data_IF_261159094451
#
_entry.id   IF_261159094451
#
_cell.length_a   1.000
_cell.length_b   1.000
_cell.length_c   1.000
_cell.angle_alpha   90.00
_cell.angle_beta   90.00
_cell.angle_gamma   90.00
#
_symmetry.space_group_name_H-M   'P 1'
#
loop_
_entity.id
_entity.type
_entity.pdbx_description
1 polymer ?
#
# COMPACT_ATOMS: atom_id res chain seq x y z
N UNK A 1 3.10 17.87 -7.62
CA UNK A 1 4.09 18.64 -7.75
C UNK A 1 5.15 18.21 -8.37
N UNK A 2 6.15 19.21 -9.36
CA UNK A 2 7.08 19.18 -9.92
C UNK A 2 6.35 18.61 -11.71
N UNK A 3 7.11 18.53 -12.68
CA UNK A 3 6.85 18.75 -14.15
C UNK A 3 7.47 17.57 -14.57
N UNK A 4 6.80 16.96 -15.71
CA UNK A 4 6.83 15.54 -16.53
C UNK A 4 5.73 14.63 -16.63
N UNK A 5 5.79 13.40 -16.76
CA UNK A 5 5.28 12.08 -16.37
C UNK A 5 4.89 12.10 -15.25
N UNK A 6 3.27 11.82 -14.71
CA UNK A 6 2.78 11.61 -13.46
C UNK A 6 2.87 10.48 -13.18
N UNK A 7 3.29 10.70 -11.42
CA UNK A 7 3.75 9.18 -10.63
C UNK A 7 2.24 9.28 -9.73
N UNK A 8 1.33 8.55 -9.73
CA UNK A 8 0.83 8.76 -8.52
C UNK A 8 1.07 7.73 -7.45
N UNK A 9 1.12 8.27 -6.30
CA UNK A 9 1.41 7.48 -4.85
C UNK A 9 0.42 7.17 -4.02
N UNK A 10 0.05 5.70 -3.84
CA UNK A 10 -0.89 5.37 -2.76
C UNK A 10 -0.21 4.70 -1.48
N UNK A 11 -0.41 5.11 -0.72
CA UNK A 11 -0.47 5.03 0.92
C UNK A 11 -0.71 3.61 1.16
N UNK A 12 -0.21 3.25 2.23
CA UNK A 12 -0.94 2.11 3.01
C UNK A 12 -1.50 1.85 4.15
N UNK A 13 -2.59 1.19 5.01
CA UNK A 13 -3.31 1.21 5.82
C UNK A 13 -2.68 2.61 6.95
N UNK A 14 -3.66 2.97 7.46
CA UNK A 14 -3.42 3.53 8.99
C UNK A 14 -2.22 4.91 8.39
N UNK A 15 -1.68 5.27 6.97
CA UNK A 15 -0.57 6.09 6.30
C UNK A 15 -1.53 7.19 5.92
N UNK A 16 -0.15 8.35 5.10
CA UNK A 16 -0.97 9.46 5.07
C UNK A 16 -0.26 9.97 3.44
N UNK A 17 -0.58 10.57 2.84
CA UNK A 17 -0.04 11.38 1.95
C UNK A 17 1.67 11.95 2.23
N UNK A 18 1.65 12.37 3.26
CA UNK A 18 3.06 12.35 4.18
C UNK A 18 4.22 11.68 3.59
N UNK A 19 3.83 10.24 3.71
CA UNK A 19 4.73 9.39 3.67
C UNK A 19 5.83 9.12 2.69
N UNK A 20 4.95 9.99 1.51
CA UNK A 20 6.04 10.07 0.12
C UNK A 20 6.96 11.39 0.12
N UNK A 21 6.91 12.02 0.98
CA UNK A 21 7.30 13.61 1.02
C UNK A 21 8.84 13.38 0.34
N UNK A 22 9.33 12.72 1.01
CA UNK A 22 10.90 12.42 1.16
C UNK A 22 11.42 11.71 -0.04
N UNK A 23 10.48 10.62 -0.75
CA UNK A 23 10.23 10.13 -2.21
C UNK A 23 10.12 11.49 -2.97
N UNK A 24 9.36 12.14 -2.85
CA UNK A 24 8.61 13.26 -3.72
C UNK A 24 9.86 13.98 -4.11
N UNK A 25 10.61 14.63 -3.26
CA UNK A 25 12.19 15.48 -3.07
C UNK A 25 13.00 15.16 -4.15
N UNK A 26 13.43 13.91 -4.73
CA UNK A 26 13.89 13.02 -5.46
C UNK A 26 13.34 12.86 -6.86
N UNK A 27 12.12 13.04 -6.97
CA UNK A 27 11.49 12.84 -8.35
C UNK A 27 10.53 13.71 -8.73
N UNK A 28 10.66 15.26 -7.90
CA UNK A 28 10.05 16.12 -8.45
C UNK A 28 10.50 17.17 -9.43
N UNK A 29 11.99 16.88 -9.78
CA UNK A 29 12.73 17.32 -10.53
C UNK A 29 12.32 16.80 -12.44
N UNK A 30 12.12 15.49 -12.30
CA UNK A 30 11.47 15.01 -13.22
C UNK A 30 10.15 14.38 -13.53
N UNK A 31 9.55 14.39 -12.68
CA UNK A 31 8.19 13.87 -12.81
C UNK A 31 7.05 14.45 -11.79
N UNK A 32 6.02 14.35 -12.46
CA UNK A 32 4.83 15.16 -11.48
C UNK A 32 4.58 14.44 -10.60
N UNK A 33 4.78 14.30 -9.24
CA UNK A 33 4.39 13.30 -8.12
C UNK A 33 2.88 13.94 -7.75
N UNK A 34 1.73 12.96 -7.44
CA UNK A 34 0.53 13.12 -7.11
C UNK A 34 0.32 12.21 -5.82
N UNK A 35 0.29 12.55 -4.83
CA UNK A 35 0.14 12.09 -3.75
C UNK A 35 -1.05 12.69 -2.65
N UNK A 36 -2.14 11.34 -2.51
CA UNK A 36 -3.47 11.73 -1.69
C UNK A 36 -3.58 10.74 -0.78
N UNK A 37 -4.47 11.06 0.01
CA UNK A 37 -4.51 10.56 1.31
C UNK A 37 -6.22 9.08 0.70
N UNK A 38 -6.11 8.09 1.15
CA UNK A 38 -7.40 7.37 1.29
C UNK A 38 -8.22 8.20 1.67
N UNK A 39 -9.69 7.01 0.77
CA UNK A 39 -10.97 7.75 1.62
C UNK A 39 -10.43 7.12 3.45
N UNK A 40 -11.30 8.32 4.06
CA UNK A 40 -11.24 8.39 5.41
C UNK A 40 -9.76 8.22 6.16
N UNK A 41 -8.65 8.42 5.39
CA UNK A 41 -7.44 8.57 5.93
C UNK A 41 -7.15 10.46 5.36
N UNK A 42 -6.41 10.97 6.53
CA UNK A 42 -5.71 12.35 6.30
C UNK A 42 -6.77 13.17 6.54
N UNK A 43 -7.04 14.29 5.11
CA UNK A 43 -7.54 14.61 4.64
C UNK A 43 -8.79 14.57 4.18
N UNK A 44 -8.88 13.32 3.65
CA UNK A 44 -9.51 12.83 2.57
C UNK A 44 -11.11 12.32 3.43
N UNK A 45 -12.73 12.65 2.92
CA UNK A 45 -13.76 12.34 3.46
C UNK A 45 -13.67 10.70 3.74
N UNK A 46 -14.43 10.44 4.88
CA UNK A 46 -14.67 9.24 4.70
C UNK A 46 -15.80 8.24 4.06
N UNK A 47 -16.25 9.15 3.26
CA UNK A 47 -17.10 8.87 2.50
C UNK A 47 -18.32 7.21 3.52
N UNK A 48 -19.04 6.53 2.31
CA UNK A 48 -19.93 5.71 3.11
C UNK A 48 -19.26 4.04 3.42
N UNK A 49 -19.36 3.15 4.04
CA UNK A 49 -19.12 2.27 4.46
C UNK A 49 -19.92 1.41 3.84
N UNK A 50 -19.63 -0.15 3.93
CA UNK A 50 -18.49 -0.71 3.94
C UNK A 50 -17.48 -0.09 2.72
N UNK A 51 -16.42 -0.49 2.78
CA UNK A 51 -15.29 -0.06 1.16
C UNK A 51 -14.88 -1.35 0.58
N UNK A 52 -14.92 -0.96 -0.89
CA UNK A 52 -14.58 -2.39 -1.53
C UNK A 52 -12.95 -1.92 -2.05
N UNK A 53 -11.94 -3.20 -2.48
CA UNK A 53 -10.90 -3.10 -3.55
C UNK A 53 -11.63 -1.99 -4.61
N UNK A 54 -12.63 -2.45 -5.34
CA UNK A 54 -13.27 -1.75 -6.56
C UNK A 54 -13.00 -0.04 -6.02
N UNK A 55 -13.92 0.36 -5.29
CA UNK A 55 -13.90 1.60 -4.59
C UNK A 55 -12.77 2.28 -4.23
N UNK A 56 -11.40 2.06 -4.00
CA UNK A 56 -10.38 2.73 -3.87
C UNK A 56 -10.22 2.72 -5.29
N UNK A 57 -9.95 1.90 -5.93
CA UNK A 57 -9.82 1.99 -7.69
C UNK A 57 -10.53 3.19 -8.29
N UNK A 58 -11.77 2.81 -7.91
CA UNK A 58 -12.14 4.09 -8.50
C UNK A 58 -12.21 5.51 -7.95
N UNK A 59 -11.89 5.64 -6.74
CA UNK A 59 -10.82 6.80 -6.54
C UNK A 59 -9.83 7.46 -7.06
N UNK A 60 -8.75 6.25 -7.14
CA UNK A 60 -7.55 6.19 -8.24
C UNK A 60 -8.17 7.21 -9.50
N UNK A 61 -8.92 6.30 -10.30
CA UNK A 61 -9.51 6.86 -11.56
C UNK A 61 -10.10 8.22 -11.85
N UNK A 62 -11.23 8.53 -10.33
CA UNK A 62 -11.80 9.79 -10.25
C UNK A 62 -10.61 10.75 -10.32
N UNK A 63 -9.67 10.32 -9.39
CA UNK A 63 -8.43 11.65 -9.10
C UNK A 63 -7.65 11.74 -10.69
N UNK A 64 -7.62 10.97 -10.84
CA UNK A 64 -6.52 10.90 -12.16
C UNK A 64 -7.35 11.39 -13.24
N UNK A 65 -8.70 11.51 -13.63
CA UNK A 65 -9.58 12.01 -14.41
C UNK A 65 -9.44 13.54 -14.18
N UNK A 66 -9.49 14.11 -12.62
CA UNK A 66 -9.62 15.17 -12.03
C UNK A 66 -8.97 15.99 -12.20
N UNK A 67 -8.01 15.76 -12.26
CA UNK A 67 -6.30 15.73 -12.59
C UNK A 67 -5.97 16.18 -14.06
N UNK A 68 -6.71 15.23 -15.22
CA UNK A 68 -6.71 15.61 -16.86
C UNK A 68 -5.18 14.86 -17.04
N UNK A 69 -5.14 13.70 -15.68
CA UNK A 69 -4.25 13.21 -16.75
C UNK A 69 -4.32 12.00 -17.19
N UNK A 70 -3.23 11.41 -18.45
CA UNK A 70 -3.93 10.93 -19.48
C UNK A 70 -3.57 9.58 -18.83
N UNK A 71 -2.00 9.34 -18.75
CA UNK A 71 -1.46 8.14 -18.15
C UNK A 71 -0.10 8.27 -16.73
N UNK A 72 -0.57 7.38 -15.91
CA UNK A 72 0.32 7.40 -14.91
C UNK A 72 1.69 6.70 -14.68
N UNK A 73 2.35 6.57 -13.95
CA UNK A 73 3.07 5.79 -12.94
C UNK A 73 2.72 5.48 -12.21
N UNK A 74 2.41 4.26 -11.35
CA UNK A 74 1.59 3.99 -10.12
C UNK A 74 2.35 3.25 -9.04
N UNK A 75 2.56 3.98 -7.81
CA UNK A 75 3.51 3.42 -7.16
C UNK A 75 2.99 3.31 -5.45
N UNK A 76 2.70 2.00 -5.59
CA UNK A 76 1.79 1.32 -3.89
C UNK A 76 2.15 0.88 -3.02
N UNK A 77 2.38 1.03 -1.64
CA UNK A 77 3.09 0.55 -0.34
C UNK A 77 1.99 -0.23 0.33
N UNK A 78 2.04 -1.74 0.26
CA UNK A 78 1.13 -2.45 1.58
C UNK A 78 -0.38 -2.76 0.90
N UNK A 79 -1.46 -2.10 1.02
CA UNK A 79 -2.65 -1.87 0.63
C UNK A 79 -2.72 -1.13 -0.57
N UNK A 80 -1.69 0.02 -0.18
CA UNK A 80 -1.57 0.44 -2.05
C UNK A 80 -1.04 -0.32 -3.20
N UNK A 81 -0.20 -1.33 -2.70
CA UNK A 81 0.19 -2.37 -3.83
C UNK A 81 -0.43 -3.15 -4.19
N UNK A 82 -1.72 -3.38 -3.66
CA UNK A 82 -2.91 -4.02 -3.99
C UNK A 82 -3.50 -3.16 -4.89
N UNK A 83 -3.68 -2.18 -4.61
CA UNK A 83 -4.86 -1.02 -5.38
C UNK A 83 -4.18 -0.68 -6.66
N UNK A 84 -2.72 -0.50 -6.70
CA UNK A 84 -1.93 -0.29 -8.12
C UNK A 84 -2.41 -1.60 -9.29
N UNK A 85 -1.87 -2.63 -8.78
CA UNK A 85 -2.25 -3.87 -9.76
C UNK A 85 -3.69 -4.08 -10.17
N UNK A 86 -5.10 -3.25 -9.09
CA UNK A 86 -5.83 -3.84 -9.50
C UNK A 86 -6.52 -2.96 -10.16
N UNK A 87 -6.10 -1.41 -10.35
CA UNK A 87 -6.19 -0.32 -11.00
C UNK A 87 -5.67 -0.27 -12.28
N UNK A 88 -4.23 -1.06 -12.59
CA UNK A 88 -4.07 -1.80 -14.01
C UNK A 88 -4.64 -2.54 -14.71
N UNK A 89 -5.21 -3.77 -13.99
CA UNK A 89 -6.16 -4.72 -14.91
C UNK A 89 -7.64 -3.72 -15.12
N UNK A 90 -8.11 -2.64 -14.41
CA UNK A 90 -9.52 -2.45 -14.30
C UNK A 90 -9.41 -1.36 -15.48
N UNK A 91 -7.78 -0.49 -15.72
CA UNK A 91 -7.91 0.29 -16.52
C UNK A 91 -6.41 0.34 -16.93
N UNK A 92 -6.16 -0.43 -18.03
CA UNK A 92 -4.52 -1.10 -18.41
C UNK A 92 -4.01 0.06 -19.55
N UNK A 93 -5.15 1.00 -20.14
CA UNK A 93 -4.59 1.91 -20.80
C UNK A 93 -3.88 3.08 -20.28
N UNK A 94 -4.59 3.37 -19.42
CA UNK A 94 -3.82 4.86 -18.45
C UNK A 94 -2.56 4.51 -17.48
N UNK A 95 -2.28 2.89 -16.99
CA UNK A 95 -1.14 2.72 -16.60
C UNK A 95 0.42 2.89 -17.54
N UNK A 96 1.47 3.07 -17.46
CA UNK A 96 2.42 3.01 -18.10
C UNK A 96 3.58 2.02 -17.38
N UNK A 97 3.93 1.78 -16.15
CA UNK A 97 4.17 1.14 -14.82
C UNK A 97 3.96 1.18 -13.19
N UNK A 98 4.07 -0.24 -12.58
CA UNK A 98 3.65 -0.20 -11.12
C UNK A 98 4.74 -0.89 -10.26
N UNK A 99 4.76 -0.14 -9.52
CA UNK A 99 6.01 -0.49 -8.06
C UNK A 99 4.73 -0.62 -7.04
N UNK A 100 5.55 -2.09 -6.79
CA UNK A 100 4.24 -2.64 -5.41
C UNK A 100 5.35 -2.94 -4.31
N UNK A 101 5.53 -1.93 -3.04
CA UNK A 101 6.14 -1.77 -2.44
C UNK A 101 5.95 -2.79 -1.48
N UNK A 102 6.38 -4.08 -0.57
CA UNK A 102 6.14 -4.31 0.42
C UNK A 102 4.31 -4.74 0.80
N UNK A 103 3.75 -5.88 -0.23
CA UNK A 103 2.65 -5.82 -0.49
C UNK A 103 2.54 -7.18 -0.16
N UNK A 104 0.77 -8.16 -0.42
CA UNK A 104 1.36 -9.67 -0.28
C UNK A 104 -0.25 -10.21 -1.25
N UNK A 105 0.70 -11.28 -1.83
CA UNK A 105 -0.17 -12.03 -2.23
C UNK A 105 0.16 -14.36 -1.86
N UNK A 106 -0.60 -14.71 -2.93
CA UNK A 106 0.03 -15.98 -2.24
C UNK A 106 -0.08 -16.35 -0.87
N UNK A 107 -0.93 -15.97 -0.63
CA UNK A 107 -1.10 -16.11 1.65
C UNK A 107 -1.29 -17.67 1.55
N UNK A 108 -0.43 -18.30 2.43
CA UNK A 108 -1.25 -19.75 2.60
C UNK A 108 -2.46 -19.63 3.65
N UNK A 109 -2.91 -20.35 3.62
CA UNK A 109 -4.27 -20.65 4.92
C UNK A 109 -3.68 -20.18 6.44
N UNK A 110 -2.20 -20.28 6.76
CA UNK A 110 -1.81 -20.42 8.17
C UNK A 110 -1.44 -18.23 7.88
N UNK A 111 -0.89 -18.03 6.70
CA UNK A 111 -0.61 -16.85 6.61
C UNK A 111 -1.82 -15.70 6.50
N UNK A 112 -2.92 -16.76 6.46
CA UNK A 112 -4.42 -16.05 6.36
C UNK A 112 -4.87 -16.06 8.01
N UNK A 113 -4.90 -17.27 8.19
CA UNK A 113 -5.23 -17.34 9.79
C UNK A 113 -4.77 -16.43 10.48
N UNK A 114 -3.11 -15.90 10.56
CA UNK A 114 -2.56 -14.64 11.30
C UNK A 114 -2.54 -13.59 11.11
N UNK A 115 -3.47 -13.08 9.76
CA UNK A 115 -3.74 -11.87 9.28
C UNK A 115 -5.32 -11.70 10.04
N UNK A 116 -6.41 -12.48 9.59
CA UNK A 116 -7.41 -12.61 10.32
C UNK A 116 -7.32 -12.52 11.61
N UNK A 117 -6.34 -13.04 12.67
CA UNK A 117 -6.66 -13.20 14.18
C UNK A 117 -6.18 -11.57 14.46
N UNK A 118 -5.37 -11.24 13.76
CA UNK A 118 -5.39 -9.25 14.34
C UNK A 118 -6.15 -8.95 14.22
N UNK A 119 -6.85 -9.00 12.71
CA UNK A 119 -8.34 -8.31 12.35
C UNK A 119 -9.06 -8.16 13.53
N UNK A 120 -9.46 -9.43 13.91
CA UNK A 120 -10.76 -9.90 14.87
C UNK A 120 -9.97 -9.02 16.30
N UNK A 121 -8.73 -9.63 16.91
CA UNK A 121 -8.41 -8.36 18.07
C UNK A 121 -8.80 -7.58 17.91
N UNK A 122 -8.30 -6.54 16.73
CA UNK A 122 -8.45 -4.93 16.64
C UNK A 122 -10.36 -4.79 16.94
N UNK A 123 -10.87 -5.59 16.42
CA UNK A 123 -12.44 -5.61 16.16
C UNK A 123 -12.61 -5.94 18.32
N UNK A 124 -11.92 -7.02 18.27
CA UNK A 124 -12.70 -7.16 19.98
C UNK A 124 -12.10 -6.09 21.53
N UNK A 125 -11.07 -5.72 20.52
CA UNK A 125 -9.92 -5.03 22.26
C UNK A 125 -9.79 -3.30 21.08
N UNK A 126 -10.33 -3.05 20.22
CA UNK A 126 -9.73 -1.86 19.52
C UNK A 126 -8.14 -1.98 18.96
N UNK A 127 -8.02 -0.80 18.39
CA UNK A 127 -6.57 -0.75 17.36
C UNK A 127 -5.49 -0.74 18.74
N UNK A 128 -5.67 0.30 19.68
CA UNK A 128 -4.64 0.74 20.32
C UNK A 128 -3.95 -0.62 21.67
N UNK A 129 -4.62 -1.72 22.06
CA UNK A 129 -4.00 -2.85 22.42
C UNK A 129 -2.96 -3.19 21.39
N UNK A 130 -3.27 -3.15 20.08
CA UNK A 130 -2.72 -4.13 19.00
C UNK A 130 -1.47 -3.42 18.31
N UNK A 131 -1.50 -2.22 18.79
CA UNK A 131 -0.42 -1.20 18.31
C UNK A 131 1.20 -2.24 18.27
N UNK A 132 1.60 -2.68 19.50
CA UNK A 132 2.78 -2.43 19.65
C UNK A 132 3.21 -4.77 18.53
N UNK A 133 1.41 -4.56 18.34
CA UNK A 133 2.01 -6.54 17.57
C UNK A 133 1.94 -5.67 15.98
N UNK A 134 1.57 -4.56 15.40
CA UNK A 134 1.73 -4.01 14.11
C UNK A 134 3.49 -3.44 14.31
N UNK A 135 3.64 -2.63 15.49
CA UNK A 135 4.87 -2.86 15.02
C UNK A 135 6.07 -2.93 15.30
N UNK A 136 5.68 -4.32 15.75
CA UNK A 136 6.95 -5.31 15.32
C UNK A 136 6.69 -6.20 14.03
N UNK A 137 5.60 -6.09 13.32
CA UNK A 137 5.52 -5.94 11.95
C UNK A 137 6.08 -5.69 11.14
N UNK A 138 5.83 -4.16 11.35
CA UNK A 138 6.14 -2.83 10.32
C UNK A 138 7.53 -2.37 10.69
N UNK A 139 8.63 -2.75 11.39
CA UNK A 139 10.06 -1.69 11.95
C UNK A 139 10.72 -2.90 12.54
N UNK A 140 12.08 -3.12 12.22
CA UNK A 140 12.71 -3.86 12.74
C UNK A 140 13.51 -2.81 14.31
N UNK A 141 13.90 -4.08 14.85
CA UNK A 141 14.34 -3.43 16.21
C UNK A 141 15.39 -2.18 15.76
N UNK A 142 16.43 -2.34 14.74
CA UNK A 142 17.87 -1.53 14.58
C UNK A 142 16.83 -0.50 13.89
N UNK A 143 15.53 -0.72 13.59
CA UNK A 143 14.46 0.84 13.25
C UNK A 143 14.47 1.73 14.19
N UNK A 144 13.32 0.89 15.00
CA UNK A 144 12.87 1.34 16.14
C UNK A 144 13.58 1.95 17.03
N UNK A 145 14.74 1.99 17.29
CA UNK A 145 16.26 2.22 18.72
C UNK A 145 16.45 3.53 17.60
N UNK A 146 16.86 3.68 16.08
CA UNK A 146 17.33 5.02 15.63
C UNK A 146 17.15 5.99 14.95
N UNK A 147 15.45 5.61 15.08
CA UNK A 147 14.34 6.27 14.37
C UNK A 147 12.94 6.42 15.30
N UNK A 148 12.94 6.46 16.82
CA UNK A 148 11.92 5.92 17.21
C UNK A 148 10.51 7.24 17.06
N UNK A 149 11.30 8.36 16.67
CA UNK A 149 9.87 9.18 16.75
C UNK A 149 9.23 9.20 15.41
N UNK A 150 9.98 8.78 14.17
CA UNK A 150 9.18 8.23 12.96
C UNK A 150 8.23 7.44 13.23
N UNK A 151 8.58 6.10 14.17
CA UNK A 151 8.10 5.00 14.80
C UNK A 151 6.53 5.52 15.59
N UNK A 152 6.77 6.49 16.41
CA UNK A 152 5.58 7.24 17.20
C UNK A 152 4.87 7.97 16.04
N UNK A 153 5.67 8.99 15.34
CA UNK A 153 4.66 9.13 14.39
C UNK A 153 3.67 8.83 13.67
N UNK A 154 4.28 7.73 13.35
CA UNK A 154 3.39 6.43 12.19
C UNK A 154 2.24 5.73 13.25
N UNK A 155 2.58 5.58 14.14
CA UNK A 155 1.29 4.94 15.19
C UNK A 155 0.45 6.14 15.60
N UNK A 156 0.95 7.18 15.53
CA UNK A 156 -0.01 8.00 15.68
C UNK A 156 -0.93 8.62 14.95
N UNK A 157 -0.81 8.43 13.55
CA UNK A 157 -1.63 8.41 12.21
C UNK A 157 -2.58 7.25 12.65
N UNK A 158 -2.02 5.72 13.13
CA UNK A 158 -3.03 4.82 13.23
C UNK A 158 -4.48 5.34 14.21
N UNK A 159 -3.58 5.82 15.56
CA UNK A 159 -4.91 6.59 16.30
C UNK A 159 -5.69 7.36 15.74
N UNK A 160 -4.94 8.27 14.75
CA UNK A 160 -6.03 9.23 14.66
C UNK A 160 -6.63 9.12 13.04
N UNK A 161 -6.46 7.96 12.68
CA UNK A 161 -7.27 7.23 12.31
C UNK A 161 -8.70 6.60 12.44
N UNK A 162 -9.96 6.96 11.83
CA UNK A 162 -11.17 6.62 12.28
C UNK A 162 -11.44 5.02 12.21
N UNK A 163 -11.40 4.09 13.70
CA UNK A 163 -11.40 3.04 14.07
C UNK A 163 -12.02 2.61 12.88
N UNK A 164 -13.17 2.74 12.45
CA UNK A 164 -14.50 1.99 10.81
C UNK A 164 -13.78 2.01 10.11
N UNK A 165 -12.78 3.12 9.67
CA UNK A 165 -12.12 2.81 8.43
C UNK A 165 -10.84 2.12 8.38
N UNK A 166 -10.46 2.38 9.66
CA UNK A 166 -8.73 1.46 9.67
C UNK A 166 -9.36 0.01 9.53
N UNK A 167 -10.59 -0.29 10.42
CA UNK A 167 -10.51 -1.82 10.54
C UNK A 167 -11.19 -1.94 8.79
N UNK A 168 -12.06 -1.29 7.80
CA UNK A 168 -12.48 -1.56 7.06
C UNK A 168 -11.34 -2.00 6.10
N UNK A 169 -10.14 -1.12 5.80
CA UNK A 169 -9.04 -0.92 5.05
C UNK A 169 -8.13 -2.13 5.11
N UNK A 170 -8.20 -2.71 6.81
CA UNK A 170 -7.37 -3.72 7.13
C UNK A 170 -8.14 -5.33 6.67
N UNK A 171 -9.46 -4.98 6.64
CA UNK A 171 -10.41 -6.17 6.49
C UNK A 171 -9.98 -6.17 4.51
N UNK A 172 -10.33 -4.97 3.57
CA UNK A 172 -9.89 -5.14 2.33
C UNK A 172 -8.48 -5.53 2.05
N UNK A 173 -7.47 -5.18 2.79
CA UNK A 173 -5.86 -6.28 2.78
C UNK A 173 -6.19 -7.27 3.40
N UNK A 174 -6.47 -7.90 4.23
CA UNK A 174 -6.65 -9.19 4.78
C UNK A 174 -7.24 -10.36 4.03
N UNK A 175 -8.52 -10.00 3.19
CA UNK A 175 -9.33 -10.51 1.86
C UNK A 175 -8.92 -10.93 0.74
N UNK A 176 -8.22 -9.63 0.94
CA UNK A 176 -7.44 -9.72 -0.80
C UNK A 176 -6.52 -10.52 -1.26
N UNK A 177 -7.02 -11.23 -2.31
CA UNK A 177 -6.00 -11.85 -2.98
C UNK A 177 -5.46 -11.82 -4.39
N UNK A 178 -4.34 -11.25 -4.47
CA UNK A 178 -3.62 -11.20 -6.01
C UNK A 178 -3.44 -12.03 -7.12
N UNK A 179 -3.18 -13.14 -6.42
CA UNK A 179 -2.61 -14.65 -7.16
C UNK A 179 -3.33 -14.88 -8.70
N UNK A 180 -5.08 -14.59 -8.23
CA UNK A 180 -5.53 -15.34 -9.62
C UNK A 180 -5.51 -14.64 -11.04
N UNK A 181 -4.97 -13.20 -10.56
CA UNK A 181 -5.27 -11.85 -11.72
C UNK A 181 -3.72 -11.30 -12.01
N UNK A 182 -2.54 -11.72 -11.15
CA UNK A 182 -1.02 -11.07 -11.42
C UNK A 182 -1.07 -11.11 -12.94
N UNK A 183 -1.18 -12.51 -13.37
CA UNK A 183 -0.37 -13.07 -14.62
C UNK A 183 -1.49 -12.30 -15.81
N UNK A 184 -2.37 -11.35 -15.51
CA UNK A 184 -3.18 -10.29 -16.56
C UNK A 184 -2.21 -9.41 -16.70
N UNK A 185 -1.55 -8.69 -15.98
CA UNK A 185 -0.93 -7.21 -15.98
C UNK A 185 0.58 -7.47 -16.89
N UNK A 186 0.71 -6.76 -17.59
CA UNK A 186 1.32 -6.88 -18.34
C UNK A 186 2.04 -4.92 -18.54
N UNK A 187 1.98 -4.57 -17.71
CA UNK A 187 3.12 -3.53 -17.93
C UNK A 187 3.75 -3.39 -16.89
N UNK A 188 5.02 -2.55 -17.06
CA UNK A 188 6.23 -2.72 -16.31
C UNK A 188 6.09 -3.11 -15.25
N UNK A 189 6.63 -3.52 -14.03
CA UNK A 189 6.82 -3.73 -12.51
C UNK A 189 7.36 -3.86 -11.76
N UNK A 190 8.15 -3.05 -10.72
CA UNK A 190 8.97 -3.28 -9.90
C UNK A 190 8.05 -3.80 -8.71
N UNK A 191 8.87 -4.72 -8.32
CA UNK A 191 8.24 -5.03 -6.45
C UNK A 191 9.52 -5.11 -6.06
N UNK A 192 9.44 -4.70 -4.78
CA UNK A 192 10.28 -4.13 -3.67
C UNK A 192 9.71 -4.66 -2.54
N UNK A 193 10.82 -5.10 -1.63
CA UNK A 193 10.63 -5.12 -0.24
C UNK A 193 11.92 -5.42 0.71
N UNK A 194 11.83 -5.34 1.72
CA UNK A 194 12.90 -5.29 2.63
C UNK A 194 12.73 -7.17 3.18
N UNK A 195 14.25 -7.29 3.38
CA UNK A 195 14.62 -8.65 3.54
C UNK A 195 13.89 -8.82 4.87
N UNK A 196 13.92 -8.24 6.10
CA UNK A 196 13.04 -8.74 7.42
C UNK A 196 11.51 -8.21 7.03
N UNK A 197 10.96 -7.75 6.14
CA UNK A 197 9.66 -7.31 6.37
C UNK A 197 8.69 -9.10 6.84
N UNK A 198 8.51 -8.54 8.11
CA UNK A 198 7.10 -9.29 8.52
C UNK A 198 5.79 -9.43 8.15
N UNK A 199 5.10 -8.36 7.47
CA UNK A 199 3.92 -8.30 7.61
C UNK A 199 3.91 -9.11 5.53
N UNK A 200 4.69 -8.45 4.80
CA UNK A 200 4.78 -8.74 3.39
C UNK A 200 6.42 -9.03 2.99
N UNK A 201 6.28 -10.47 3.34
CA UNK A 201 7.98 -10.91 3.64
C UNK A 201 8.03 -11.03 1.64
N UNK A 202 9.49 -11.16 1.67
CA UNK A 202 10.23 -11.30 0.50
C UNK A 202 9.64 -12.67 -0.31
N UNK A 203 9.08 -13.79 0.82
CA UNK A 203 8.63 -15.31 0.14
C UNK A 203 7.16 -14.79 -0.71
N UNK A 204 6.67 -13.42 -0.07
CA UNK A 204 5.65 -13.23 -0.99
C UNK A 204 5.36 -12.14 -2.22
N UNK A 205 6.33 -11.52 -1.98
CA UNK A 205 6.73 -10.40 -3.14
C UNK A 205 8.07 -11.24 -4.13
N UNK A 206 8.43 -12.05 -4.28
CA UNK A 206 8.86 -13.47 -4.79
C UNK A 206 7.97 -13.79 -5.94
N UNK A 207 6.66 -14.52 -5.08
CA UNK A 207 5.96 -15.17 -5.54
C UNK A 207 4.82 -13.81 -6.81
N UNK A 208 4.82 -12.61 -6.22
CA UNK A 208 4.06 -11.87 -7.01
C UNK A 208 5.15 -11.38 -7.71
N UNK A 209 6.24 -11.22 -7.90
CA UNK A 209 7.26 -11.03 -9.07
C UNK A 209 6.85 -12.27 -10.31
N UNK A 210 7.17 -13.18 -9.69
CA UNK A 210 7.36 -14.50 -10.45
C UNK A 210 6.13 -14.47 -11.61
N UNK A 211 5.27 -14.50 -11.18
CA UNK A 211 3.54 -14.61 -11.71
C UNK A 211 3.55 -13.03 -12.53
N UNK A 212 3.97 -12.26 -12.34
CA UNK A 212 3.76 -10.86 -13.68
C UNK A 212 4.70 -11.51 -14.65
N UNK A 213 4.10 -10.96 -15.66
CA UNK A 213 4.62 -11.17 -17.19
C UNK A 213 6.03 -10.55 -17.19
N UNK A 214 6.06 -8.95 -17.29
CA UNK A 214 7.05 -8.01 -17.16
C UNK A 214 7.16 -7.37 -15.46
N UNK A 215 8.37 -8.17 -14.80
CA UNK A 215 9.00 -7.63 -13.81
C UNK A 215 10.09 -8.04 -13.25
N UNK A 216 10.48 -7.27 -12.22
CA UNK A 216 11.67 -6.42 -11.70
C UNK A 216 11.69 -6.64 -10.00
N UNK A 217 12.44 -7.91 -9.49
CA UNK A 217 12.34 -7.52 -7.98
C UNK A 217 13.85 -7.35 -7.65
N UNK A 218 13.09 -6.17 -6.17
CA UNK A 218 14.13 -5.70 -6.07
C UNK A 218 14.25 -5.96 -4.11
N UNK A 219 15.02 -6.54 -3.83
CA UNK A 219 15.11 -7.20 -1.78
C UNK A 219 16.04 -6.05 -1.49
N UNK A 220 15.66 -5.24 -0.66
CA UNK A 220 16.41 -4.32 0.17
C UNK A 220 17.08 -5.24 1.65
N UNK A 221 18.33 -4.95 1.24
CA UNK A 221 19.11 -5.91 2.63
C UNK A 221 19.22 -4.91 4.08
N UNK A 222 19.09 -5.75 4.94
CA UNK A 222 18.94 -4.97 6.49
C UNK A 222 17.98 -4.27 6.64
N UNK A 223 16.63 -3.83 5.79
CA UNK A 223 15.22 -3.43 5.51
C UNK A 223 14.15 -4.33 6.14
#
# INVERSE_FOLDING_TARGET
>A
KGSGPAILFVHGIGARKTAWNKVCKYLEKDFTCVCYDLRGHGDSSKGTLPYSLGALVDDVESLRQKLGIQKIHIVGHSLGGMIGPAYALSFPENVVSISILSSAAFRTMDDKSKVNAVLQSMRDKGIGPILSTLTDRWFTDDFIEKRSIDVELRLQQVIDTDPDVFLEVFRIYAETEMSPWLSEINQPCLVLTGENDGGCSPRLNQLIADSLPNSELCILKNF
#
